data_IF_220216714295
#
_entry.id   IF_220216714295
#
_cell.length_a   1.000
_cell.length_b   1.000
_cell.length_c   1.000
_cell.angle_alpha   90.00
_cell.angle_beta   90.00
_cell.angle_gamma   90.00
#
_symmetry.space_group_name_H-M   'P 1'
#
loop_
_entity.id
_entity.type
_entity.pdbx_description
1 polymer ?
#
# COMPACT_ATOMS: atom_id res chain seq x y z
N UNK A 1 -7.14 8.84 -8.64
CA UNK A 1 -8.02 7.80 -9.39
C UNK A 1 -8.36 6.95 -8.49
N UNK A 2 -9.76 6.91 -8.32
CA UNK A 2 -10.89 6.56 -7.52
C UNK A 2 -10.43 4.67 -7.19
N UNK A 3 -10.50 4.27 -6.20
CA UNK A 3 -9.77 3.10 -6.08
C UNK A 3 -11.54 2.27 -5.97
N UNK A 4 -11.92 1.19 -6.68
CA UNK A 4 -13.03 0.51 -6.07
C UNK A 4 -13.04 -0.79 -5.90
N UNK A 5 -14.13 -1.13 -4.44
CA UNK A 5 -13.42 -2.08 -3.58
C UNK A 5 -13.85 -3.42 -4.85
N UNK A 6 -13.03 -4.33 -4.77
CA UNK A 6 -12.99 -5.75 -5.64
C UNK A 6 -14.15 -6.91 -4.36
N UNK A 7 -14.64 -6.24 -3.25
CA UNK A 7 -15.78 -7.20 -2.77
C UNK A 7 -17.23 -7.13 -3.37
N UNK A 8 -17.28 -5.35 -3.37
CA UNK A 8 -19.35 -4.87 -3.35
C UNK A 8 -18.62 -3.74 -4.10
N UNK A 9 -17.69 -3.41 -4.89
CA UNK A 9 -18.05 -2.32 -6.00
C UNK A 9 -18.13 -1.00 -5.77
N UNK A 10 -18.06 -0.99 -4.53
CA UNK A 10 -18.35 0.68 -3.81
C UNK A 10 -16.68 1.64 -3.80
N UNK A 11 -16.96 3.03 -4.34
CA UNK A 11 -15.97 3.42 -4.11
C UNK A 11 -15.16 3.64 -2.76
N UNK A 12 -13.45 3.31 -2.51
CA UNK A 12 -13.26 3.57 -1.46
C UNK A 12 -12.68 5.02 -0.97
N UNK A 13 -12.53 5.18 0.23
CA UNK A 13 -11.62 6.23 0.69
C UNK A 13 -10.02 5.80 0.52
N UNK A 14 -9.55 6.69 -0.42
CA UNK A 14 -7.71 6.54 -0.39
C UNK A 14 -7.45 7.23 0.56
N UNK A 15 -5.79 7.37 -0.06
CA UNK A 15 -4.82 8.23 0.89
C UNK A 15 -4.76 7.57 2.21
N UNK A 16 -5.25 6.69 2.74
CA UNK A 16 -4.98 6.00 4.06
C UNK A 16 -3.25 5.76 4.57
N UNK A 17 -2.54 6.13 5.66
CA UNK A 17 -1.72 5.64 5.94
C UNK A 17 -1.75 4.18 7.09
N UNK A 18 -0.42 3.66 7.10
CA UNK A 18 -0.90 2.31 7.26
C UNK A 18 0.32 2.74 8.70
N UNK A 19 0.55 2.15 9.77
CA UNK A 19 0.99 2.40 11.08
C UNK A 19 0.94 1.71 11.91
N UNK A 20 1.79 0.67 12.78
CA UNK A 20 2.43 0.22 13.74
C UNK A 20 1.24 1.15 14.99
N UNK A 21 0.60 0.59 15.64
CA UNK A 21 0.16 1.35 16.73
C UNK A 21 0.78 2.07 18.02
N UNK A 22 1.54 1.47 18.01
CA UNK A 22 3.28 1.78 19.25
C UNK A 22 4.34 2.12 18.43
N UNK A 23 4.44 2.63 16.70
CA UNK A 23 5.44 3.50 16.51
C UNK A 23 5.30 4.34 15.92
N UNK A 24 5.98 5.22 15.09
CA UNK A 24 5.77 6.20 14.00
C UNK A 24 6.35 5.79 13.01
N UNK A 25 6.90 4.83 12.68
CA UNK A 25 7.74 3.92 11.64
C UNK A 25 6.56 4.09 10.23
N UNK A 26 6.57 4.42 9.26
CA UNK A 26 6.28 3.53 8.40
C UNK A 26 6.32 2.26 7.75
N UNK A 27 5.32 1.31 7.56
CA UNK A 27 5.50 0.18 7.24
C UNK A 27 6.25 0.53 5.84
N UNK A 28 6.75 -0.31 5.30
CA UNK A 28 7.36 -0.35 3.92
C UNK A 28 7.70 -1.80 3.10
N UNK A 29 7.43 -2.04 1.53
CA UNK A 29 7.80 -3.02 0.97
C UNK A 29 9.11 -3.06 0.32
N UNK A 30 9.51 -3.97 0.57
CA UNK A 30 10.97 -4.59 -0.11
C UNK A 30 11.79 -5.24 -1.22
N UNK A 31 12.09 -5.05 -1.94
CA UNK A 31 12.66 -5.94 -3.03
C UNK A 31 14.07 -6.09 -3.80
N UNK A 32 14.54 -7.35 -3.33
CA UNK A 32 15.80 -7.38 -3.06
C UNK A 32 16.90 -7.63 -4.95
N UNK A 33 17.38 -7.10 -5.48
CA UNK A 33 17.54 -7.44 -7.02
C UNK A 33 18.92 -8.00 -7.04
N UNK A 34 19.23 -8.38 -8.28
CA UNK A 34 20.65 -8.79 -8.89
C UNK A 34 21.97 -8.04 -9.13
N UNK A 35 22.78 -8.63 -7.96
CA UNK A 35 23.81 -7.21 -7.39
C UNK A 35 24.12 -6.89 -6.02
N UNK A 36 25.49 -6.59 -5.73
CA UNK A 36 25.12 -6.07 -4.69
C UNK A 36 24.69 -4.46 -4.12
N UNK A 37 24.22 -5.07 -2.96
CA UNK A 37 23.69 -3.45 -2.53
C UNK A 37 22.43 -3.07 -2.95
N UNK A 38 21.89 -3.57 -4.08
CA UNK A 38 20.60 -3.07 -5.19
C UNK A 38 19.33 -3.48 -4.34
N UNK A 39 18.67 -2.97 -2.87
CA UNK A 39 17.70 -2.45 -2.36
C UNK A 39 16.51 -2.09 -2.75
N UNK A 40 15.29 -2.22 -2.88
CA UNK A 40 14.12 -0.98 -3.15
C UNK A 40 13.50 -1.27 -2.49
N UNK A 41 12.89 -0.48 -1.65
CA UNK A 41 11.81 -0.12 -0.63
C UNK A 41 11.10 1.16 -1.12
N UNK A 42 9.69 1.07 -0.91
CA UNK A 42 8.50 1.52 -1.23
C UNK A 42 7.72 1.87 0.00
N UNK A 43 6.98 3.18 0.37
CA UNK A 43 5.97 3.48 1.12
C UNK A 43 4.56 2.70 0.97
N UNK A 44 4.07 2.23 1.60
CA UNK A 44 2.75 1.43 1.69
C UNK A 44 1.62 2.66 2.03
N UNK A 45 0.62 2.06 1.48
CA UNK A 45 -0.80 3.09 1.42
C UNK A 45 -1.59 1.88 1.56
N UNK A 46 -2.59 2.64 1.97
CA UNK A 46 -3.97 1.97 2.29
C UNK A 46 -5.29 2.49 1.91
N UNK A 47 -6.63 1.85 0.93
CA UNK A 47 -7.54 2.52 1.32
C UNK A 47 -8.47 1.56 1.32
N UNK A 48 -9.93 1.59 2.29
CA UNK A 48 -10.53 1.09 3.12
C UNK A 48 -12.05 1.32 2.55
N UNK A 49 -13.24 0.17 2.47
CA UNK A 49 -14.06 0.26 1.60
C UNK A 49 -15.16 0.59 2.68
N UNK A 50 -16.20 2.26 2.46
CA UNK A 50 -16.63 2.38 3.70
C UNK A 50 -17.99 1.82 3.82
N UNK A 51 -18.11 0.60 2.88
CA UNK A 51 -19.71 -0.27 2.91
C UNK A 51 -19.41 -1.48 3.50
N UNK A 52 -18.21 -2.20 3.35
CA UNK A 52 -18.04 -3.36 3.54
C UNK A 52 -16.28 -3.83 4.57
N UNK A 53 -15.95 -2.79 4.73
CA UNK A 53 -14.73 -2.39 5.57
C UNK A 53 -13.23 -3.49 4.88
N UNK A 54 -13.39 -3.64 3.31
CA UNK A 54 -12.37 -4.52 2.76
C UNK A 54 -11.36 -3.08 2.95
N UNK A 55 -9.74 -3.29 3.16
CA UNK A 55 -9.09 -3.16 3.13
C UNK A 55 -7.90 -3.72 1.77
N UNK A 56 -7.49 -2.75 0.47
CA UNK A 56 -6.53 -2.21 0.06
C UNK A 56 -5.11 -2.25 0.09
N UNK A 57 -3.89 -2.80 0.25
CA UNK A 57 -2.47 -2.16 0.75
C UNK A 57 -1.91 -1.95 -0.92
N UNK A 58 -1.50 -0.88 -1.01
CA UNK A 58 -0.68 -0.49 -2.15
C UNK A 58 0.76 0.05 -2.14
N UNK A 59 1.18 0.39 -3.33
CA UNK A 59 2.62 1.44 -3.38
C UNK A 59 2.11 2.00 -4.70
N UNK A 60 2.05 3.44 -4.79
CA UNK A 60 2.26 4.90 -6.22
C UNK A 60 3.76 4.24 -6.45
N UNK A 61 4.73 3.60 -5.98
CA UNK A 61 5.94 3.20 -6.44
C UNK A 61 6.46 2.07 -6.71
N UNK A 62 5.66 1.48 -7.33
CA UNK A 62 5.17 -0.18 -8.01
C UNK A 62 6.61 -0.64 -9.03
N UNK A 63 6.27 0.62 -10.25
CA UNK A 63 7.63 0.62 -10.72
C UNK A 63 9.28 0.14 -10.45
N UNK A 64 9.06 0.88 -9.59
CA UNK A 64 10.85 0.37 -8.37
C UNK A 64 10.60 -1.01 -8.56
N UNK A 65 10.25 -1.78 -8.78
CA UNK A 65 9.33 -3.33 -8.30
C UNK A 65 9.20 -4.06 -9.51
N UNK A 66 9.92 -3.43 -10.81
CA UNK A 66 9.65 -4.20 -11.76
C UNK A 66 11.26 -4.48 -12.23
#
# INVERSE_FOLDING_TARGET
MNRICNQCETEMIDDCSIRPEFKFEDIVISKKFKGLFNIKNAKLKAAVCPNCGNVIIYTEEYREFL
#
